data_IF_190894726259
#
_entry.id   IF_190894726259
#
_cell.length_a   1.000
_cell.length_b   1.000
_cell.length_c   1.000
_cell.angle_alpha   90.00
_cell.angle_beta   90.00
_cell.angle_gamma   90.00
#
_symmetry.space_group_name_H-M   'P 1'
#
loop_
_entity.id
_entity.type
_entity.pdbx_description
1 polymer ?
#
# COMPACT_ATOMS: atom_id res chain seq x y z
N UNK A 1 -11.09 -1.42 19.62
CA UNK A 1 -10.06 -0.93 19.78
C UNK A 1 -9.81 -0.06 18.10
N UNK A 2 -8.87 0.75 17.82
CA UNK A 2 -9.55 1.39 16.54
C UNK A 2 -7.78 2.03 15.99
N UNK A 3 -8.14 1.58 14.80
CA UNK A 3 -7.14 1.00 13.59
C UNK A 3 -6.99 1.82 12.31
N UNK A 4 -5.77 2.37 11.94
CA UNK A 4 -5.54 2.87 11.06
C UNK A 4 -4.81 2.77 9.78
N UNK A 5 -5.10 2.79 9.04
CA UNK A 5 -3.68 2.35 8.05
C UNK A 5 -2.63 3.67 7.76
N UNK A 6 -1.57 3.59 7.81
CA UNK A 6 -0.60 4.25 7.41
C UNK A 6 0.67 3.84 6.63
N UNK A 7 1.44 4.82 5.58
CA UNK A 7 2.37 4.28 4.66
C UNK A 7 3.57 3.54 5.67
N UNK A 8 3.84 2.78 5.71
CA UNK A 8 5.29 2.77 6.03
C UNK A 8 6.98 2.94 5.98
N UNK A 9 6.49 3.83 5.37
CA UNK A 9 7.49 4.66 4.26
C UNK A 9 7.08 6.61 5.09
N UNK A 10 6.62 6.94 4.77
CA UNK A 10 6.37 8.36 4.79
C UNK A 10 5.06 9.08 6.06
N UNK A 11 4.29 7.51 6.96
CA UNK A 11 3.17 7.60 7.75
C UNK A 11 1.99 8.46 7.25
N UNK A 12 2.25 8.56 5.98
CA UNK A 12 0.69 9.39 5.67
C UNK A 12 -0.60 7.99 5.40
N UNK A 13 -1.35 8.75 5.83
CA UNK A 13 -2.97 8.37 5.87
C UNK A 13 -3.28 7.96 4.53
N UNK A 14 -4.53 7.42 4.45
CA UNK A 14 -5.06 7.18 2.98
C UNK A 14 -5.63 8.45 2.68
N UNK A 15 -5.24 8.13 1.09
CA UNK A 15 -5.71 10.12 0.91
C UNK A 15 -6.83 10.57 0.71
N UNK A 16 -7.92 10.47 1.40
CA UNK A 16 -8.81 11.10 1.09
C UNK A 16 -8.63 13.15 1.21
N UNK A 17 -9.22 13.17 0.02
CA UNK A 17 -9.48 14.72 -0.36
C UNK A 17 -9.85 15.84 0.72
N UNK A 18 -9.49 16.81 0.54
CA UNK A 18 -9.47 17.55 1.44
C UNK A 18 -11.00 17.57 1.81
N UNK A 19 -11.86 17.47 2.99
CA UNK A 19 -12.71 17.33 3.16
C UNK A 19 -13.28 15.75 3.58
N UNK A 20 -12.53 14.37 3.32
CA UNK A 20 -12.82 13.17 3.34
C UNK A 20 -12.51 12.68 4.17
N UNK A 21 -13.26 11.76 5.93
CA UNK A 21 -12.24 11.73 6.87
C UNK A 21 -11.78 10.01 6.88
N UNK A 22 -10.36 10.16 7.58
CA UNK A 22 -9.61 9.23 7.56
C UNK A 22 -10.48 7.87 8.11
N UNK A 23 -10.30 6.97 7.58
CA UNK A 23 -11.51 5.68 8.08
C UNK A 23 -10.78 5.24 9.44
N UNK A 24 -11.73 4.83 9.90
CA UNK A 24 -11.26 3.96 11.68
C UNK A 24 -11.63 2.59 11.27
N UNK A 25 -10.86 1.71 11.97
CA UNK A 25 -11.49 0.38 11.90
C UNK A 25 -11.27 -0.75 13.37
N UNK A 26 -11.77 -1.49 13.49
CA UNK A 26 -11.60 -2.35 14.43
C UNK A 26 -10.62 -3.33 14.71
N UNK A 27 -10.16 -3.45 13.41
CA UNK A 27 -9.34 -4.31 13.11
C UNK A 27 -7.78 -3.89 12.17
N UNK A 28 -7.04 -3.92 12.59
CA UNK A 28 -5.78 -4.02 11.78
C UNK A 28 -6.00 -4.61 10.11
N UNK A 29 -6.76 -5.57 9.83
CA UNK A 29 -6.77 -6.32 8.52
C UNK A 29 -8.16 -5.80 7.74
N UNK A 30 -8.70 -5.27 8.12
CA UNK A 30 -9.93 -4.40 7.59
C UNK A 30 -9.22 -2.77 6.71
N UNK A 31 -8.26 -2.48 7.48
CA UNK A 31 -7.62 -0.99 7.63
C UNK A 31 -6.57 -1.20 6.80
N UNK A 32 -6.09 -2.42 6.69
CA UNK A 32 -4.99 -3.34 5.75
C UNK A 32 -5.84 -3.18 4.15
N UNK A 33 -7.09 -4.33 4.61
CA UNK A 33 -7.44 -4.27 3.13
C UNK A 33 -8.17 -3.13 2.27
N UNK A 34 -8.87 -1.84 2.78
CA UNK A 34 -9.28 -0.63 3.00
C UNK A 34 -8.50 -0.27 1.94
N UNK A 35 -7.16 0.19 2.72
CA UNK A 35 -6.13 0.66 1.88
C UNK A 35 -5.70 -0.03 0.78
N UNK A 36 -5.39 -0.99 0.54
CA UNK A 36 -5.30 -2.38 -0.38
C UNK A 36 -6.25 -2.16 -1.90
N UNK A 37 -7.53 -2.02 -1.09
CA UNK A 37 -8.68 -2.47 -2.52
C UNK A 37 -9.16 -0.56 -2.83
N UNK A 38 -8.60 0.18 -2.19
CA UNK A 38 -8.97 1.42 -3.19
C UNK A 38 -9.12 1.50 -4.79
N UNK A 39 -10.49 1.88 -5.02
CA UNK A 39 -10.83 0.77 -6.32
C UNK A 39 -10.62 1.06 -7.65
N UNK A 40 -9.09 1.73 -7.93
CA UNK A 40 -8.56 1.80 -8.86
C UNK A 40 -7.03 1.11 -8.73
N UNK A 41 -7.01 0.10 -9.37
CA UNK A 41 -5.84 -0.73 -9.56
C UNK A 41 -4.18 0.15 -9.72
N UNK A 42 -4.95 1.06 -10.55
CA UNK A 42 -3.68 2.45 -10.38
C UNK A 42 -2.87 3.35 -8.76
N UNK A 43 -4.04 3.65 -8.67
CA UNK A 43 -3.98 4.38 -7.28
C UNK A 43 -3.98 3.65 -5.90
N UNK A 44 -4.33 2.15 -5.43
CA UNK A 44 -4.28 1.73 -4.12
C UNK A 44 -2.36 1.33 -3.99
N UNK A 45 -2.43 1.17 -2.62
CA UNK A 45 -1.56 1.29 -2.30
C UNK A 45 -1.29 -0.49 -1.95
N UNK A 46 0.38 -0.69 -2.21
CA UNK A 46 1.04 -1.62 -2.22
C UNK A 46 0.76 -2.13 -0.53
N UNK A 47 0.52 -3.70 -0.58
CA UNK A 47 0.75 -4.49 0.58
C UNK A 47 2.22 -5.20 -0.11
N UNK A 48 3.42 -5.11 0.80
CA UNK A 48 4.78 -6.14 0.57
C UNK A 48 4.84 -7.20 0.90
N UNK A 49 5.27 -8.04 0.36
CA UNK A 49 4.71 -10.08 1.05
C UNK A 49 5.62 -9.72 2.60
N UNK A 50 6.97 -9.02 2.48
CA UNK A 50 7.02 -8.48 4.22
C UNK A 50 6.06 -8.14 5.60
N UNK A 51 4.69 -8.11 4.74
CA UNK A 51 3.76 -6.74 5.50
C UNK A 51 3.54 -5.16 5.39
N UNK A 52 4.39 -4.92 5.22
CA UNK A 52 4.19 -3.63 4.92
C UNK A 52 3.26 -2.79 3.98
N UNK A 53 2.67 -1.66 4.31
CA UNK A 53 2.02 -0.92 3.18
C UNK A 53 2.49 0.63 2.87
N UNK A 54 2.41 0.27 1.55
CA UNK A 54 3.21 1.61 1.05
C UNK A 54 2.45 2.23 0.09
N UNK A 55 2.15 3.33 0.24
CA UNK A 55 1.65 4.21 -0.48
C UNK A 55 1.74 4.72 -2.11
N UNK A 56 1.13 5.55 -2.53
CA UNK A 56 1.33 5.70 -3.76
C UNK A 56 2.62 6.88 -4.61
N UNK A 57 2.98 6.99 -2.95
CA UNK A 57 4.04 8.75 -3.46
C UNK A 57 5.05 8.10 -4.44
N UNK A 58 5.70 8.64 -5.22
CA UNK A 58 6.42 8.06 -6.52
C UNK A 58 7.88 8.94 -6.50
N UNK A 59 8.29 8.68 -5.08
CA UNK A 59 9.49 9.11 -4.99
C UNK A 59 10.46 8.00 -4.53
N UNK A 60 11.60 8.07 -4.67
CA UNK A 60 12.81 6.83 -4.23
C UNK A 60 12.61 5.96 -3.44
N UNK A 61 12.16 6.88 -2.45
CA UNK A 61 11.85 5.50 -1.01
C UNK A 61 10.71 4.68 -1.35
N UNK A 62 9.55 5.26 -2.17
CA UNK A 62 8.89 4.09 -2.34
C UNK A 62 8.59 3.80 -3.35
N UNK A 63 9.18 3.69 -4.10
CA UNK A 63 9.93 2.90 -5.27
C UNK A 63 10.53 2.03 -4.90
N UNK A 64 11.48 1.84 -3.93
CA UNK A 64 12.58 0.78 -3.52
C UNK A 64 11.79 -0.02 -2.54
N UNK A 65 10.66 0.57 -1.63
CA UNK A 65 9.47 -0.25 -0.97
C UNK A 65 8.79 -0.87 -1.54
N UNK A 66 8.13 -0.56 -2.84
CA UNK A 66 7.63 -1.29 -3.36
C UNK A 66 8.05 -2.56 -4.68
N UNK A 67 9.68 -2.13 -4.88
CA UNK A 67 9.95 -3.06 -5.70
C UNK A 67 10.86 -4.71 -5.77
N UNK A 68 9.98 -4.97 -4.67
CA UNK A 68 9.90 -6.34 -4.34
C UNK A 68 8.84 -7.14 -5.02
N UNK A 69 8.20 -6.57 -5.60
CA UNK A 69 7.31 -7.49 -6.47
C UNK A 69 7.60 -6.93 -7.86
N UNK A 70 7.54 -7.97 -8.63
CA UNK A 70 8.46 -8.31 -10.23
C UNK A 70 7.44 -7.41 -11.09
N UNK A 71 7.50 -6.57 -11.70
CA UNK A 71 6.80 -5.81 -12.46
C UNK A 71 5.98 -6.53 -13.68
N UNK A 72 4.90 -5.98 -14.21
CA UNK A 72 4.03 -7.05 -15.06
C UNK A 72 4.82 -7.84 -16.28
N UNK A 73 5.60 -7.39 -16.54
CA UNK A 73 7.08 -7.67 -17.90
C UNK A 73 7.81 -8.78 -17.20
N UNK A 74 7.89 -8.59 -15.83
CA UNK A 74 9.22 -9.83 -15.56
C UNK A 74 8.90 -10.93 -15.80
N UNK A 75 9.92 -11.44 -16.46
CA UNK A 75 9.96 -13.06 -16.75
C UNK A 75 10.87 -13.69 -15.89
N UNK A 76 9.91 -14.90 -15.15
CA UNK A 76 10.88 -16.02 -14.13
C UNK A 76 11.59 -16.56 -14.95
N UNK A 77 12.76 -16.27 -14.44
CA UNK A 77 13.98 -17.72 -14.93
C UNK A 77 14.03 -18.53 -13.69
N UNK A 78 13.84 -19.90 -14.26
CA UNK A 78 13.76 -21.15 -13.50
C UNK A 78 15.47 -21.79 -13.78
N UNK A 79 16.43 -21.83 -13.50
CA UNK A 79 17.69 -22.42 -13.86
C UNK A 79 17.05 -24.35 -13.40
N UNK A 80 17.81 -25.27 -14.40
CA UNK A 80 17.39 -26.31 -14.67
C UNK A 80 19.04 -27.14 -14.02
#
# INVERSE_FOLDING_TARGET
MCWVAVCDVCGTEPDTNPGECVPHFDTPAEAIANAAYWGDPVTRWTLTLDGRLICTADDQEHRTAREYLPGPDAMTVTYI
#
